data_IF_639777792207
#
_entry.id   IF_639777792207
#
_cell.length_a   1.000
_cell.length_b   1.000
_cell.length_c   1.000
_cell.angle_alpha   90.00
_cell.angle_beta   90.00
_cell.angle_gamma   90.00
#
_symmetry.space_group_name_H-M   'P 1'
#
loop_
_entity.id
_entity.type
_entity.pdbx_description
1 polymer ?
#
# COMPACT_ATOMS: atom_id res chain seq x y z
N UNK A 1 10.45 2.31 7.61
CA UNK A 1 9.49 2.61 8.49
C UNK A 1 8.51 2.38 7.43
N UNK A 2 7.22 1.57 7.26
CA UNK A 2 5.92 1.26 6.84
C UNK A 2 4.91 1.83 7.69
N UNK A 3 4.35 2.71 6.82
CA UNK A 3 3.20 3.10 7.11
C UNK A 3 1.77 2.81 6.65
N UNK A 4 1.12 2.52 7.16
CA UNK A 4 -0.54 2.15 6.07
C UNK A 4 -1.66 2.79 6.55
N UNK A 5 -1.88 3.60 5.27
CA UNK A 5 -3.27 4.18 5.59
C UNK A 5 -4.35 3.79 5.12
N UNK A 6 -5.73 3.25 6.16
CA UNK A 6 -6.35 2.61 5.94
C UNK A 6 -7.19 2.66 6.60
N UNK A 7 -8.57 1.79 6.44
CA UNK A 7 -10.03 1.77 7.66
C UNK A 7 -10.07 0.35 8.40
N UNK A 8 -10.13 0.24 9.56
CA UNK A 8 -9.91 -0.61 10.42
C UNK A 8 -11.12 -2.21 9.50
N UNK A 9 -12.23 -1.59 9.10
CA UNK A 9 -13.32 -2.71 8.06
C UNK A 9 -13.23 -2.67 7.08
N UNK A 10 -12.16 -2.11 6.86
CA UNK A 10 -12.16 -2.34 4.91
C UNK A 10 -11.30 -3.77 4.53
N UNK A 11 -12.42 -4.41 4.16
CA UNK A 11 -11.36 -6.07 3.38
C UNK A 11 -9.98 -5.67 2.95
N UNK A 12 -10.15 -4.96 2.29
CA UNK A 12 -9.06 -4.63 1.02
C UNK A 12 -7.47 -4.31 2.00
N UNK A 13 -7.85 -3.34 3.24
CA UNK A 13 -7.02 -2.89 4.05
C UNK A 13 -6.39 -4.05 5.08
N UNK A 14 -7.56 -5.18 5.24
CA UNK A 14 -6.84 -6.25 6.07
C UNK A 14 -6.39 -7.50 5.42
N UNK A 15 -6.44 -7.25 4.01
CA UNK A 15 -5.64 -8.35 3.29
C UNK A 15 -4.28 -7.61 3.00
N UNK A 16 -4.17 -6.50 2.90
CA UNK A 16 -2.83 -5.91 3.45
C UNK A 16 -2.24 -5.75 4.89
N UNK A 17 -2.96 -5.96 5.67
CA UNK A 17 -2.22 -6.17 6.87
C UNK A 17 -1.76 -7.39 6.69
N UNK A 18 -2.73 -8.43 6.54
CA UNK A 18 -2.29 -9.64 6.53
C UNK A 18 -1.01 -10.18 5.60
N UNK A 19 -0.66 -9.44 4.47
CA UNK A 19 0.73 -9.47 4.02
C UNK A 19 1.44 -8.90 4.92
N UNK A 20 1.53 -7.90 5.60
CA UNK A 20 2.68 -7.44 6.00
C UNK A 20 2.62 -8.57 6.99
N UNK A 21 2.35 -8.81 8.07
CA UNK A 21 2.20 -10.04 8.91
C UNK A 21 2.71 -11.41 8.10
N UNK A 22 2.27 -11.51 6.99
CA UNK A 22 3.06 -13.33 6.39
C UNK A 22 4.42 -12.69 6.09
N UNK A 23 5.06 -11.02 5.85
CA UNK A 23 6.47 -11.13 5.68
C UNK A 23 6.81 -10.58 6.80
N UNK A 24 6.62 -10.20 7.94
CA UNK A 24 7.14 -10.39 9.44
C UNK A 24 7.96 -8.60 9.31
N UNK A 25 6.80 -7.32 8.63
CA UNK A 25 7.54 -6.55 9.14
C UNK A 25 6.29 -5.71 9.74
N UNK A 26 6.82 -4.85 10.74
CA UNK A 26 6.25 -4.08 11.38
C UNK A 26 5.96 -2.91 10.60
N UNK A 27 4.64 -2.07 10.83
CA UNK A 27 4.35 -1.14 10.49
C UNK A 27 3.20 -0.23 11.26
N UNK A 28 3.14 1.38 10.76
CA UNK A 28 2.05 2.11 11.79
C UNK A 28 0.98 2.08 10.96
N UNK A 29 -0.65 1.73 11.75
CA UNK A 29 -1.35 2.02 11.12
C UNK A 29 -1.80 3.24 11.56
N UNK A 30 -2.30 4.38 10.39
CA UNK A 30 -2.57 5.20 10.07
C UNK A 30 -4.28 5.23 10.04
N UNK A 31 -5.33 5.21 10.95
CA UNK A 31 -6.52 4.97 10.46
C UNK A 31 -7.56 6.52 9.69
N UNK A 32 -7.75 6.56 8.42
CA UNK A 32 -8.65 7.70 7.86
C UNK A 32 -9.27 8.22 7.94
N UNK A 33 -10.27 9.52 7.82
CA UNK A 33 -11.24 9.44 7.48
C UNK A 33 -12.10 8.69 6.83
N UNK A 34 -13.18 8.26 7.34
CA UNK A 34 -14.12 7.28 6.53
C UNK A 34 -15.26 8.11 5.14
N UNK A 35 -15.19 9.28 5.55
CA UNK A 35 -15.52 10.41 4.36
C UNK A 35 -14.21 10.76 3.29
N UNK A 36 -14.27 10.27 2.02
CA UNK A 36 -13.37 10.52 0.91
C UNK A 36 -13.34 11.46 0.97
N UNK A 37 -14.04 12.96 1.00
CA UNK A 37 -13.72 13.86 1.04
C UNK A 37 -12.93 14.12 1.76
N UNK A 38 -12.70 13.65 2.65
CA UNK A 38 -11.79 14.63 4.01
C UNK A 38 -10.23 13.64 4.56
N UNK A 39 -10.21 12.64 3.00
CA UNK A 39 -8.95 12.08 2.91
C UNK A 39 -8.09 12.94 2.33
N UNK A 40 -7.74 13.97 2.89
CA UNK A 40 -6.57 14.76 2.32
C UNK A 40 -5.20 14.36 2.33
N UNK A 41 -4.80 13.58 3.30
CA UNK A 41 -3.11 13.07 3.37
C UNK A 41 -2.93 11.46 2.36
N UNK A 42 -4.27 10.76 2.69
CA UNK A 42 -4.51 9.79 1.02
C UNK A 42 -4.28 10.89 -0.48
N UNK A 43 -4.84 11.77 -0.37
CA UNK A 43 -4.83 12.74 -1.73
C UNK A 43 -3.76 13.14 -2.32
N UNK A 44 -2.87 13.52 -0.89
CA UNK A 44 -1.49 14.13 -1.23
C UNK A 44 -0.35 12.77 -1.48
N UNK A 45 -0.86 11.95 -1.01
CA UNK A 45 0.34 10.74 -1.00
C UNK A 45 0.17 10.12 -2.22
N UNK A 46 -1.08 9.73 -2.86
CA UNK A 46 -1.34 8.90 -3.84
C UNK A 46 -2.00 9.50 -5.16
N UNK A 47 -2.75 10.24 -5.01
CA UNK A 47 -3.34 11.53 -6.02
C UNK A 47 -4.90 10.77 -6.05
N UNK A 48 -5.32 9.71 -5.24
CA UNK A 48 -6.84 9.42 -5.16
C UNK A 48 -7.18 9.57 -3.57
N UNK A 49 -8.53 8.85 -3.56
CA UNK A 49 -9.06 9.22 -1.82
C UNK A 49 -9.26 7.70 -1.61
N UNK A 50 -8.80 6.66 -2.00
CA UNK A 50 -9.22 5.29 -1.76
C UNK A 50 -8.40 4.64 -0.97
N UNK A 51 -8.48 4.12 0.12
CA UNK A 51 -7.48 3.10 0.59
C UNK A 51 -7.70 1.71 0.64
N UNK A 52 -6.28 0.68 0.39
CA UNK A 52 -5.31 0.75 1.43
C UNK A 52 -4.31 1.88 0.67
N UNK A 53 -3.42 2.76 1.26
CA UNK A 53 -2.33 3.29 1.01
C UNK A 53 -0.84 2.88 1.71
N UNK A 54 0.21 2.47 1.23
CA UNK A 54 1.28 2.22 1.82
C UNK A 54 2.50 2.60 1.52
N UNK A 55 3.64 3.75 2.76
CA UNK A 55 4.20 4.07 2.47
C UNK A 55 5.49 3.51 3.14
N UNK A 56 6.71 2.98 2.33
CA UNK A 56 7.41 2.43 2.81
C UNK A 56 9.05 3.06 2.23
N UNK A 57 9.22 4.28 3.32
CA UNK A 57 10.47 4.99 3.18
C UNK A 57 9.75 6.23 2.36
N UNK A 58 10.34 6.12 1.18
CA UNK A 58 10.26 6.92 0.06
C UNK A 58 9.19 6.79 -0.99
N UNK A 59 8.93 5.52 -0.64
CA UNK A 59 8.19 4.35 -2.04
C UNK A 59 6.64 4.32 -1.10
N UNK A 60 5.53 5.29 -2.05
CA UNK A 60 4.02 5.45 -1.99
C UNK A 60 3.48 3.65 -2.96
N UNK A 61 2.91 3.47 -2.33
CA UNK A 61 2.01 2.21 -3.01
C UNK A 61 0.35 2.02 -2.59
N UNK A 62 -0.29 2.08 -3.29
CA UNK A 62 -1.51 2.33 -3.72
C UNK A 62 -1.94 0.93 -4.72
N UNK A 63 -3.64 0.61 -3.80
CA UNK A 63 -4.48 -0.56 -4.72
C UNK A 63 -3.89 -1.72 -3.52
N UNK A 64 -4.79 -2.30 -3.45
CA UNK A 64 -4.36 -3.56 -2.27
C UNK A 64 -3.59 -4.19 -3.03
N UNK A 65 -3.85 -4.76 -4.02
CA UNK A 65 -3.59 -6.30 -4.94
C UNK A 65 -1.91 -5.82 -5.26
N UNK A 66 -1.98 -4.53 -5.54
CA UNK A 66 -0.53 -3.50 -6.05
C UNK A 66 0.57 -3.15 -4.52
N UNK A 67 -0.11 -3.64 -3.89
CA UNK A 67 0.29 -3.48 -2.38
C UNK A 67 1.07 -4.92 -1.81
N UNK A 68 0.42 -5.83 -1.53
CA UNK A 68 0.58 -7.21 -1.76
C UNK A 68 1.44 -7.89 -2.55
N UNK A 69 1.21 -7.65 -3.57
CA UNK A 69 2.43 -7.73 -4.30
C UNK A 69 3.83 -7.62 -4.20
N UNK A 70 3.65 -5.79 -3.79
CA UNK A 70 5.46 -4.94 -3.48
C UNK A 70 5.87 -5.71 -2.38
N UNK A 71 5.06 -5.62 -1.69
CA UNK A 71 5.36 -6.35 -0.12
C UNK A 71 6.00 -7.93 -0.20
N UNK A 72 5.20 -8.92 -1.11
CA UNK A 72 6.29 -9.90 -1.64
C UNK A 72 7.28 -10.38 -2.12
N UNK A 73 7.25 -9.34 -3.21
CA UNK A 73 8.40 -8.87 -4.07
C UNK A 73 9.77 -8.32 -3.03
N UNK A 74 9.18 -7.11 -2.33
CA UNK A 74 10.28 -6.73 -1.54
C UNK A 74 10.86 -7.31 -0.39
N UNK A 75 10.07 -8.31 0.23
CA UNK A 75 10.18 -8.64 1.60
C UNK A 75 10.42 -10.09 1.76
N UNK A 76 9.39 -10.53 1.02
CA UNK A 76 8.88 -11.98 0.87
C UNK A 76 9.67 -13.06 0.70
N UNK A 77 9.46 -14.64 0.17
CA UNK A 77 10.41 -15.17 -0.93
C UNK A 77 10.34 -15.12 -1.85
N UNK A 78 11.57 -15.53 -3.10
CA UNK A 78 11.30 -14.96 -4.33
C UNK A 78 10.63 -15.78 -5.18
N UNK A 79 9.96 -17.17 -4.73
CA UNK A 79 9.45 -17.92 -5.20
C UNK A 79 7.40 -17.80 -5.42
N UNK A 80 7.30 -16.93 -3.87
CA UNK A 80 5.68 -16.44 -4.05
C UNK A 80 5.72 -15.12 -4.83
N UNK A 81 7.08 -14.30 -4.87
CA UNK A 81 6.89 -13.52 -5.75
C UNK A 81 6.78 -13.39 -7.12
N UNK A 82 7.07 -14.14 -8.07
CA UNK A 82 6.93 -15.12 -9.34
C UNK A 82 5.64 -15.59 -9.41
N UNK A 83 5.09 -16.09 -8.46
CA UNK A 83 3.82 -16.96 -8.68
C UNK A 83 2.96 -15.72 -8.44
N UNK A 84 3.15 -14.70 -7.89
CA UNK A 84 1.67 -14.21 -7.93
C UNK A 84 1.55 -13.09 -9.16
N UNK A 85 2.58 -13.50 -10.32
CA UNK A 85 2.25 -13.00 -11.40
C UNK A 85 2.33 -11.71 -11.50
N UNK A 86 1.73 -11.51 -12.78
CA UNK A 86 1.81 -10.04 -13.45
C UNK A 86 0.32 -9.64 -13.29
N UNK A 87 0.45 -7.93 -12.42
CA UNK A 87 -0.99 -7.43 -12.53
C UNK A 87 -1.29 -6.92 -13.92
N UNK A 88 -2.42 -6.93 -14.44
CA UNK A 88 -3.01 -6.60 -15.23
C UNK A 88 -3.14 -5.13 -15.25
N UNK A 89 -2.45 -4.46 -16.52
CA UNK A 89 -1.89 -3.15 -16.42
C UNK A 89 -1.59 -2.36 -15.78
N UNK A 90 -1.68 -0.81 -15.46
CA UNK A 90 -1.18 -0.06 -14.40
C UNK A 90 -2.40 0.48 -13.19
N UNK A 91 -3.37 -1.07 -12.93
CA UNK A 91 -4.31 -0.85 -11.90
C UNK A 91 -3.27 -0.30 -10.41
N UNK A 92 -3.56 0.72 -9.77
CA UNK A 92 -3.08 1.33 -9.04
C UNK A 92 -1.54 2.21 -8.88
N UNK A 93 -1.03 1.69 -8.17
CA UNK A 93 0.43 2.66 -8.28
C UNK A 93 1.09 2.60 -7.04
N UNK A 94 2.23 2.77 -7.54
CA UNK A 94 3.83 2.97 -6.95
C UNK A 94 4.92 4.27 -7.68
N UNK A 95 4.71 5.02 -6.69
CA UNK A 95 5.33 6.17 -6.43
C UNK A 95 6.48 6.38 -5.30
N UNK A 96 7.45 7.44 -5.86
CA UNK A 96 8.71 7.70 -4.81
C UNK A 96 8.25 9.54 -4.08
N UNK A 97 8.36 9.20 -3.12
CA UNK A 97 8.17 10.89 -2.68
C UNK A 97 9.51 11.58 -2.98
N UNK A 98 10.60 10.90 -3.44
CA UNK A 98 11.52 11.96 -3.99
C UNK A 98 11.35 13.19 -5.29
N UNK A 99 10.33 12.25 -6.25
CA UNK A 99 10.31 11.91 -7.41
C UNK A 99 9.15 13.23 -7.35
N UNK A 100 8.35 13.10 -5.96
CA UNK A 100 7.05 14.26 -6.01
C UNK A 100 7.77 15.62 -5.68
N UNK A 101 8.77 15.21 -5.12
CA UNK A 101 9.06 16.66 -4.47
C UNK A 101 10.43 17.21 -5.39
N UNK A 102 11.03 16.65 -6.87
CA UNK A 102 11.56 16.60 -7.69
C UNK A 102 10.80 17.87 -8.88
#
# INVERSE_FOLDING_TARGET
MIALLQLERCPWCAAVRQALANVGRDYQALEVPRDRAERHLVRALSGQPLVPVLVDGDTVVWDSRRIVRYLYETYGGSERSRSAGELPGDVGGVRSLRDAAG
#
